data_IF_503529081919
#
_entry.id   IF_503529081919
#
_cell.length_a   1.000
_cell.length_b   1.000
_cell.length_c   1.000
_cell.angle_alpha   90.00
_cell.angle_beta   90.00
_cell.angle_gamma   90.00
#
_symmetry.space_group_name_H-M   'P 1'
#
loop_
_entity.id
_entity.type
_entity.pdbx_description
1 polymer ?
#
# COMPACT_ATOMS: atom_id res chain seq x y z
N UNK A 1 -43.83 -43.73 8.03
CA UNK A 1 -42.87 -42.78 9.02
C UNK A 1 -41.41 -42.51 8.86
N UNK A 2 -40.26 -41.55 8.96
CA UNK A 2 -39.03 -40.94 8.47
C UNK A 2 -38.35 -41.60 9.36
N UNK A 3 -37.83 -42.11 8.93
CA UNK A 3 -36.46 -42.69 9.45
C UNK A 3 -35.34 -41.39 9.65
N UNK A 4 -35.24 -40.67 10.99
CA UNK A 4 -34.01 -39.83 11.15
C UNK A 4 -32.94 -39.89 10.64
N UNK A 5 -32.33 -39.09 9.54
CA UNK A 5 -31.27 -39.33 9.11
C UNK A 5 -30.42 -38.53 10.17
N UNK A 6 -29.10 -39.55 10.49
CA UNK A 6 -28.26 -39.38 11.58
C UNK A 6 -27.58 -38.44 11.25
N UNK A 7 -27.37 -37.21 11.64
CA UNK A 7 -26.57 -36.18 11.77
C UNK A 7 -25.18 -36.62 12.47
N UNK A 8 -23.94 -36.62 11.21
CA UNK A 8 -22.57 -36.66 11.62
C UNK A 8 -22.23 -35.41 12.44
N UNK A 9 -21.88 -35.91 13.68
CA UNK A 9 -21.37 -34.98 14.72
C UNK A 9 -19.15 -35.82 14.55
N UNK A 10 -19.06 -34.78 13.57
CA UNK A 10 -18.02 -34.98 13.62
C UNK A 10 -17.31 -34.20 14.71
N UNK A 11 -17.02 -34.80 16.25
CA UNK A 11 -16.55 -34.22 17.15
C UNK A 11 -15.24 -34.99 17.16
N UNK A 12 -14.01 -34.73 16.38
CA UNK A 12 -12.90 -34.97 16.39
C UNK A 12 -12.20 -34.04 15.00
N UNK A 13 -10.98 -33.57 15.52
CA UNK A 13 -10.32 -32.52 15.06
C UNK A 13 -10.77 -31.12 14.22
N UNK A 14 -11.56 -30.36 15.57
CA UNK A 14 -12.01 -28.82 15.18
C UNK A 14 -10.56 -28.06 15.52
N UNK A 15 -9.77 -29.02 16.35
CA UNK A 15 -8.29 -27.74 16.67
C UNK A 15 -7.56 -27.87 15.39
N UNK A 16 -7.34 -29.29 14.83
CA UNK A 16 -6.72 -29.47 13.29
C UNK A 16 -7.22 -28.42 12.75
N UNK A 17 -8.55 -28.08 12.10
CA UNK A 17 -8.78 -27.02 11.18
C UNK A 17 -8.65 -26.58 11.61
N UNK A 18 -8.82 -25.50 12.98
CA UNK A 18 -8.47 -24.08 13.56
C UNK A 18 -6.81 -23.73 13.51
N UNK A 19 -6.36 -24.91 13.77
CA UNK A 19 -4.71 -24.65 13.53
C UNK A 19 -4.24 -24.10 12.29
N UNK A 20 -5.01 -25.28 10.95
CA UNK A 20 -4.36 -24.96 9.77
C UNK A 20 -5.11 -24.15 9.33
N UNK A 21 -6.21 -23.54 9.68
CA UNK A 21 -7.08 -22.05 9.61
C UNK A 21 -6.34 -20.84 9.46
N UNK A 22 -5.43 -21.18 11.19
CA UNK A 22 -4.72 -20.30 11.47
C UNK A 22 -3.31 -20.12 10.94
N UNK A 23 -2.43 -20.96 10.49
CA UNK A 23 -1.51 -20.96 9.63
C UNK A 23 -1.99 -20.79 8.11
N UNK A 24 -3.14 -20.80 7.67
CA UNK A 24 -3.36 -20.15 6.25
C UNK A 24 -3.64 -18.63 6.44
N UNK A 25 -4.17 -18.23 7.96
CA UNK A 25 -4.32 -16.77 7.59
C UNK A 25 -2.65 -16.34 8.21
N UNK A 26 -1.47 -17.22 9.16
CA UNK A 26 -0.49 -16.19 9.34
C UNK A 26 0.05 -16.33 7.90
N UNK A 27 -0.08 -17.24 7.07
CA UNK A 27 0.66 -17.81 5.82
C UNK A 27 0.12 -16.88 4.72
N UNK A 28 -1.26 -16.06 4.64
CA UNK A 28 -1.39 -14.57 3.96
C UNK A 28 -0.83 -13.74 4.29
N UNK A 29 -0.11 -13.75 5.63
CA UNK A 29 0.88 -12.33 5.60
C UNK A 29 1.61 -12.39 4.21
N UNK A 30 1.12 -12.05 3.01
CA UNK A 30 2.04 -11.88 1.95
C UNK A 30 2.86 -11.26 1.57
N UNK A 31 4.22 -12.34 1.41
CA UNK A 31 5.35 -12.15 0.48
C UNK A 31 5.37 -11.04 -0.40
N UNK A 32 5.46 -9.32 0.24
CA UNK A 32 5.80 -8.97 -0.76
C UNK A 32 6.79 -8.83 -1.70
N UNK A 33 6.69 -9.17 -2.56
CA UNK A 33 7.55 -9.59 -4.11
C UNK A 33 8.30 -8.62 -4.33
N UNK A 34 9.32 -8.23 -3.48
CA UNK A 34 9.99 -7.20 -3.83
C UNK A 34 10.27 -5.99 -2.94
N UNK A 35 10.95 -5.24 -2.71
CA UNK A 35 10.24 -3.73 -2.55
C UNK A 35 10.06 -3.04 -3.63
N UNK A 36 9.26 -2.09 -4.12
CA UNK A 36 8.75 -1.78 -5.55
C UNK A 36 9.36 -0.32 -5.76
N UNK A 37 9.58 -0.45 -6.83
CA UNK A 37 10.58 -0.08 -7.97
C UNK A 37 10.22 1.87 -7.69
N UNK A 38 10.74 2.59 -6.69
CA UNK A 38 10.47 4.13 -6.78
C UNK A 38 11.25 5.17 -7.27
N UNK A 39 10.89 5.73 -8.53
CA UNK A 39 11.45 6.70 -9.38
C UNK A 39 10.98 8.05 -8.97
N UNK A 40 11.89 8.92 -8.91
CA UNK A 40 11.29 10.12 -8.84
C UNK A 40 12.66 11.75 -8.96
N UNK A 41 12.26 12.50 -8.68
CA UNK A 41 13.31 13.56 -8.07
C UNK A 41 13.53 14.22 -6.83
N UNK A 42 14.59 13.48 -6.47
CA UNK A 42 14.35 13.83 -4.53
C UNK A 42 15.54 15.05 -4.09
N UNK A 43 16.17 15.87 -5.22
CA UNK A 43 16.56 16.98 -5.22
C UNK A 43 15.99 17.91 -4.04
N UNK A 44 16.65 18.79 -3.35
CA UNK A 44 15.97 19.91 -2.25
C UNK A 44 14.83 18.98 -1.77
N UNK A 45 14.71 18.04 -1.38
CA UNK A 45 13.49 17.76 -0.72
C UNK A 45 13.25 19.00 0.86
N UNK A 46 12.32 18.66 1.36
CA UNK A 46 12.21 18.45 3.11
C UNK A 46 12.78 17.48 3.70
N UNK A 47 13.37 17.86 4.46
CA UNK A 47 13.45 16.69 5.64
C UNK A 47 12.38 15.96 6.04
N UNK A 48 12.61 14.50 5.97
CA UNK A 48 12.01 13.40 5.95
C UNK A 48 10.69 12.98 4.79
N UNK A 49 10.78 13.72 3.67
CA UNK A 49 9.92 13.77 2.61
C UNK A 49 10.06 12.24 1.68
N UNK A 50 11.29 12.03 1.85
CA UNK A 50 11.55 11.04 0.86
C UNK A 50 11.32 9.76 1.83
N UNK A 51 12.14 9.77 3.08
CA UNK A 51 11.56 8.43 3.63
C UNK A 51 10.23 7.83 3.99
N UNK A 52 9.20 9.46 4.39
CA UNK A 52 7.63 9.47 4.43
C UNK A 52 6.72 8.62 3.54
N UNK A 53 7.16 9.10 2.08
CA UNK A 53 6.67 8.82 0.75
C UNK A 53 6.79 7.08 0.67
N UNK A 54 7.94 6.91 0.82
CA UNK A 54 8.51 5.65 0.29
C UNK A 54 7.96 4.58 1.56
N UNK A 55 7.41 4.78 2.82
CA UNK A 55 6.81 4.01 3.74
C UNK A 55 5.75 4.09 3.09
N UNK A 56 4.89 5.21 2.53
CA UNK A 56 3.33 5.05 2.29
C UNK A 56 3.19 4.25 0.91
N UNK A 57 4.59 3.72 0.05
CA UNK A 57 4.11 3.36 -1.44
C UNK A 57 4.14 1.88 -0.66
N UNK A 58 5.33 1.47 0.23
CA UNK A 58 5.23 0.21 0.74
C UNK A 58 3.90 -0.46 1.51
N UNK A 59 3.22 0.57 1.84
CA UNK A 59 2.25 0.05 2.51
C UNK A 59 0.81 -0.27 1.37
N UNK A 60 0.87 0.00 0.07
CA UNK A 60 0.50 -0.02 -0.95
C UNK A 60 0.19 -1.67 -1.26
N UNK A 61 -0.58 -2.20 -1.31
CA UNK A 61 -0.42 -3.79 -1.72
C UNK A 61 -0.44 -3.61 -3.43
N UNK A 62 0.69 -4.51 -3.46
CA UNK A 62 0.94 -4.96 -5.08
C UNK A 62 1.16 -3.93 -5.94
N UNK A 63 2.24 -2.85 -5.63
CA UNK A 63 2.74 -1.94 -6.23
C UNK A 63 4.13 -2.42 -6.77
N UNK A 64 4.57 -2.55 -8.09
CA UNK A 64 5.54 -2.78 -8.50
C UNK A 64 6.52 -1.73 -8.63
N UNK A 65 5.71 -0.57 -9.55
CA UNK A 65 6.71 0.60 -9.31
C UNK A 65 5.84 1.56 -9.12
N UNK A 66 6.78 3.01 -8.61
CA UNK A 66 6.21 4.03 -8.25
C UNK A 66 6.84 4.96 -8.98
N UNK A 67 6.56 6.41 -9.20
CA UNK A 67 7.05 7.41 -10.14
C UNK A 67 6.94 8.68 -9.07
N UNK A 68 7.48 9.34 -8.27
CA UNK A 68 7.32 10.21 -7.38
C UNK A 68 7.02 11.41 -8.31
N UNK A 69 6.16 12.87 -8.36
CA UNK A 69 6.34 14.01 -8.73
C UNK A 69 5.63 14.86 -7.39
N UNK A 70 6.85 15.02 -6.46
CA UNK A 70 6.62 15.39 -5.16
C UNK A 70 6.32 17.03 -5.14
N UNK A 71 6.51 17.81 -6.20
CA UNK A 71 6.01 19.18 -7.26
C UNK A 71 4.77 19.15 -7.14
N UNK A 72 3.85 17.83 -7.29
CA UNK A 72 2.81 18.28 -7.90
C UNK A 72 2.03 17.43 -6.46
N UNK A 73 2.68 17.21 -6.00
CA UNK A 73 2.27 16.48 -4.69
C UNK A 73 1.39 14.97 -4.58
N UNK A 74 2.07 13.85 -5.42
CA UNK A 74 1.63 13.37 -5.92
C UNK A 74 2.79 12.09 -6.57
N UNK A 75 2.23 10.78 -6.90
CA UNK A 75 3.05 9.81 -7.59
C UNK A 75 2.09 8.79 -8.35
N UNK A 76 2.37 8.61 -9.48
CA UNK A 76 1.93 7.68 -10.45
C UNK A 76 2.61 6.25 -9.70
N UNK A 77 1.41 5.43 -9.78
CA UNK A 77 2.33 4.07 -9.69
C UNK A 77 1.47 2.83 -10.41
N UNK A 78 1.97 1.95 -10.52
CA UNK A 78 1.89 0.56 -11.24
C UNK A 78 1.99 -0.47 -10.16
N UNK A 79 0.68 -1.71 -10.62
CA UNK A 79 0.58 -2.76 -9.69
C UNK A 79 0.15 -3.81 -10.68
N UNK A 80 0.16 -5.11 -10.40
CA UNK A 80 0.00 -6.37 -11.31
C UNK A 80 -1.29 -6.77 -11.36
N UNK A 81 -2.05 -7.41 -12.28
CA UNK A 81 -3.61 -7.98 -11.97
C UNK A 81 -3.29 -9.13 -12.83
N UNK A 82 -4.06 -10.24 -12.65
CA UNK A 82 -4.02 -11.41 -13.31
C UNK A 82 -4.75 -10.99 -14.96
N UNK A 83 -4.98 -9.98 -15.10
CA UNK A 83 -5.08 -9.11 -16.72
C UNK A 83 -3.85 -8.26 -17.19
N UNK A 84 -2.81 -8.60 -16.33
CA UNK A 84 -1.77 -7.95 -16.62
C UNK A 84 -1.51 -5.92 -15.73
N UNK A 85 -0.35 -5.80 -16.56
CA UNK A 85 -0.09 -3.86 -15.71
C UNK A 85 -0.81 -3.40 -15.19
N UNK A 86 -1.56 -2.94 -14.56
CA UNK A 86 -2.44 -1.38 -14.23
C UNK A 86 -1.96 0.08 -13.61
N UNK A 87 -2.27 1.26 -13.63
CA UNK A 87 -1.43 2.21 -13.54
C UNK A 87 -2.69 3.19 -12.75
N UNK A 88 -1.83 4.24 -12.09
CA UNK A 88 -3.06 5.24 -10.69
C UNK A 88 -1.95 6.02 -10.57
N UNK A 89 -3.00 6.79 -10.06
CA UNK A 89 -2.50 8.48 -9.65
C UNK A 89 -3.20 8.44 -8.25
N UNK A 90 -1.48 8.78 -7.23
CA UNK A 90 -2.21 8.95 -5.74
C UNK A 90 -1.92 10.37 -5.50
N UNK A 91 -2.40 11.01 -5.10
CA UNK A 91 -2.56 12.45 -4.27
C UNK A 91 -1.90 12.81 -3.20
N UNK A 92 -0.95 12.93 -2.56
CA UNK A 92 -0.29 13.18 -1.16
C UNK A 92 -1.77 14.11 -0.09
N UNK A 93 -1.52 13.79 0.72
CA UNK A 93 -2.30 14.77 1.57
C UNK A 93 -1.77 16.10 2.02
N UNK A 94 -2.63 17.20 2.32
CA UNK A 94 -2.65 18.34 2.61
C UNK A 94 -1.56 17.74 3.92
N UNK A 95 -0.42 19.28 3.73
CA UNK A 95 0.28 19.68 5.00
C UNK A 95 1.72 18.39 4.69
N UNK A 96 1.73 17.50 3.54
CA UNK A 96 2.57 16.61 3.16
C UNK A 96 3.93 17.39 2.83
N UNK A 97 5.06 17.03 3.38
CA UNK A 97 6.56 17.53 3.53
C UNK A 97 6.60 17.40 1.79
N UNK A 98 7.24 18.55 1.17
CA UNK A 98 7.52 18.84 -0.63
C UNK A 98 8.78 19.15 -0.55
N UNK A 99 9.63 19.82 -1.70
CA UNK A 99 10.45 20.80 -1.96
C UNK A 99 10.59 21.75 -1.03
N UNK A 100 11.84 21.93 -1.05
CA UNK A 100 12.09 23.26 -0.01
C UNK A 100 11.30 23.96 1.10
N UNK A 101 11.13 22.63 1.99
CA UNK A 101 10.63 22.63 3.11
C UNK A 101 9.07 23.35 3.53
N UNK A 102 8.93 23.02 1.78
CA UNK A 102 7.46 23.26 1.57
C UNK A 102 6.41 22.29 2.19
N UNK A 103 4.96 22.65 2.48
CA UNK A 103 3.92 21.70 1.89
C UNK A 103 2.88 21.61 0.90
N UNK A 104 2.72 20.28 0.79
CA UNK A 104 1.30 20.08 -0.22
C UNK A 104 -0.11 21.36 0.32
N UNK A 105 -0.51 21.87 -0.84
CA UNK A 105 -1.93 22.43 -0.50
C UNK A 105 -2.93 21.95 -1.16
N UNK A 106 -4.37 22.56 -0.20
CA UNK A 106 -5.78 21.92 -0.42
C UNK A 106 -5.80 21.76 -2.80
N UNK A 107 -4.98 22.65 -3.02
CA UNK A 107 -4.91 22.31 -4.88
C UNK A 107 -3.55 21.20 -5.13
N UNK A 108 -3.44 20.31 -4.16
CA UNK A 108 -2.24 19.31 -4.65
C UNK A 108 -1.11 19.83 -5.46
N UNK A 109 -1.00 21.00 -4.85
CA UNK A 109 0.95 21.47 -5.32
C UNK A 109 1.45 22.02 -4.01
N UNK A 110 2.70 21.80 -4.49
CA UNK A 110 3.87 22.31 -3.42
C UNK A 110 4.08 23.35 -3.66
N UNK A 111 3.54 24.01 -2.00
CA UNK A 111 3.48 25.57 -1.52
C UNK A 111 4.84 25.92 -1.03
N UNK A 112 5.64 26.85 -1.36
CA UNK A 112 6.43 27.25 -0.66
C UNK A 112 6.16 28.70 -0.39
N UNK A 113 6.20 28.72 1.27
CA UNK A 113 5.42 29.97 2.05
C UNK A 113 6.50 31.32 2.09
N UNK A 114 8.31 30.53 1.86
CA UNK A 114 9.07 31.45 1.40
C UNK A 114 9.60 32.13 0.43
N UNK A 115 9.21 31.55 -0.82
CA UNK A 115 9.64 31.48 -2.06
C UNK A 115 8.73 32.77 -2.68
N UNK A 116 8.14 33.61 -1.92
CA UNK A 116 7.43 34.43 -2.00
C UNK A 116 8.06 36.08 -2.63
#
# INVERSE_FOLDING_TARGET
MPKTGRLFLMTGNQRMVTVLLVLFLHSLHITSAGDPIIKGNFDNLAPDCEEKVKNMIKGIPDVTEATLRLRECGFDYAWETSRGKRRGWYGLPLGFPCAFGSTCDDNGKCKCSSCS
#
